data_IF_535308429173
#
_entry.id   IF_535308429173
#
_cell.length_a   1.000
_cell.length_b   1.000
_cell.length_c   1.000
_cell.angle_alpha   90.00
_cell.angle_beta   90.00
_cell.angle_gamma   90.00
#
_symmetry.space_group_name_H-M   'P 1'
#
loop_
_entity.id
_entity.type
_entity.pdbx_description
1 polymer ?
#
# COMPACT_ATOMS: atom_id res chain seq x y z
N UNK A 1 -8.72 -4.99 -9.85
CA UNK A 1 -8.05 -6.12 -8.98
C UNK A 1 -6.73 -6.03 -9.50
N UNK A 2 -6.37 -7.01 -10.73
CA UNK A 2 -5.03 -6.75 -11.49
C UNK A 2 -4.21 -5.60 -11.53
N UNK A 3 -5.58 -4.72 -11.73
CA UNK A 3 -4.64 -3.37 -12.47
C UNK A 3 -4.27 -2.18 -11.41
N UNK A 4 -4.42 -2.70 -9.99
CA UNK A 4 -4.00 -2.14 -9.00
C UNK A 4 -2.65 -2.46 -8.87
N UNK A 5 -2.49 -3.69 -9.00
CA UNK A 5 -1.08 -4.16 -9.12
C UNK A 5 -0.26 -4.10 -10.43
N UNK A 6 -1.02 -4.27 -11.87
CA UNK A 6 -0.07 -3.84 -12.79
C UNK A 6 0.16 -2.45 -12.76
N UNK A 7 -0.76 -0.98 -12.46
CA UNK A 7 -0.55 0.08 -13.00
C UNK A 7 0.99 0.16 -11.60
N UNK A 8 0.84 -0.29 -10.56
CA UNK A 8 2.03 -0.20 -9.30
C UNK A 8 2.99 -0.82 -10.33
N UNK A 9 3.20 -1.72 -10.88
CA UNK A 9 4.09 -2.64 -11.32
C UNK A 9 4.70 -1.94 -12.61
N UNK A 10 4.49 -0.75 -13.15
CA UNK A 10 4.33 -0.07 -14.28
C UNK A 10 5.59 1.18 -13.52
N UNK A 11 4.30 1.44 -12.64
CA UNK A 11 5.08 2.86 -11.73
C UNK A 11 6.53 2.59 -11.18
N UNK A 12 6.85 1.31 -10.82
CA UNK A 12 8.49 0.83 -10.71
C UNK A 12 9.21 0.59 -11.44
N UNK A 13 9.02 0.32 -13.06
CA UNK A 13 9.76 0.24 -13.98
C UNK A 13 10.62 1.47 -13.88
N UNK A 14 11.86 0.95 -13.99
CA UNK A 14 12.96 1.50 -14.19
C UNK A 14 13.39 2.44 -13.04
N UNK A 15 12.78 2.69 -11.97
CA UNK A 15 12.79 2.89 -10.30
C UNK A 15 13.66 2.09 -9.94
N UNK A 16 15.41 2.31 -10.07
CA UNK A 16 16.42 1.73 -8.46
C UNK A 16 16.15 2.17 -7.43
N UNK A 17 15.98 3.23 -6.98
CA UNK A 17 16.05 3.49 -5.59
C UNK A 17 15.24 2.80 -4.50
N UNK A 18 15.47 1.87 -3.61
CA UNK A 18 14.13 1.17 -3.26
C UNK A 18 13.48 2.29 -2.01
N UNK A 19 13.58 2.77 -1.67
CA UNK A 19 13.40 4.55 -1.10
C UNK A 19 11.94 4.91 -1.86
N UNK A 20 12.60 5.33 -3.24
CA UNK A 20 11.77 6.36 -4.17
C UNK A 20 10.41 4.86 -4.47
N UNK A 21 11.11 3.47 -4.66
CA UNK A 21 10.23 2.49 -4.66
C UNK A 21 8.61 2.33 -3.84
N UNK A 22 9.40 2.73 -2.33
CA UNK A 22 7.86 2.70 -1.57
C UNK A 22 7.48 3.70 -1.34
N UNK A 23 7.66 4.96 -1.97
CA UNK A 23 7.16 6.00 -2.11
C UNK A 23 5.62 5.85 -3.26
N UNK A 24 6.42 5.59 -3.93
CA UNK A 24 5.80 5.58 -4.80
C UNK A 24 4.41 3.91 -4.48
N UNK A 25 4.75 2.93 -4.21
CA UNK A 25 4.15 1.69 -3.87
C UNK A 25 3.11 2.22 -3.11
N UNK A 26 3.51 3.35 -2.29
CA UNK A 26 1.95 3.64 -0.94
C UNK A 26 1.34 4.87 -1.65
N UNK A 27 1.86 5.26 -2.17
CA UNK A 27 0.61 6.62 -2.66
C UNK A 27 0.13 6.02 -3.98
N UNK A 28 0.27 5.14 -4.31
CA UNK A 28 -0.47 4.81 -5.82
C UNK A 28 -1.23 3.63 -5.57
N UNK A 29 -1.56 3.20 -4.27
CA UNK A 29 -2.44 2.26 -3.16
C UNK A 29 -3.71 2.98 -2.43
N UNK A 30 -3.40 4.03 -2.56
CA UNK A 30 -4.62 5.04 -2.42
C UNK A 30 -5.75 5.38 -3.35
N UNK A 31 -6.98 5.35 -3.09
CA UNK A 31 -7.64 6.07 -3.99
C UNK A 31 -7.73 7.41 -4.29
N UNK A 32 -7.61 8.04 -5.22
CA UNK A 32 -7.43 8.95 -5.79
C UNK A 32 -8.12 10.34 -4.63
N UNK A 33 -9.62 9.66 -4.99
CA UNK A 33 -11.09 10.49 -4.38
C UNK A 33 -11.98 9.22 -3.90
N UNK A 34 -13.40 10.07 -3.31
CA UNK A 34 -14.75 9.03 -3.22
C UNK A 34 -15.31 8.49 -4.38
N UNK A 35 -14.58 8.69 -5.54
CA UNK A 35 -15.32 8.58 -7.04
C UNK A 35 -14.20 7.81 -7.67
N UNK A 36 -13.44 6.85 -6.57
CA UNK A 36 -12.94 5.30 -7.49
C UNK A 36 -13.75 4.38 -7.78
N UNK A 37 -14.25 4.16 -8.99
CA UNK A 37 -14.99 2.87 -8.77
C UNK A 37 -14.29 1.61 -8.64
N UNK A 38 -13.06 1.44 -9.02
CA UNK A 38 -12.44 0.05 -8.48
C UNK A 38 -12.56 0.22 -7.16
N UNK A 39 -11.75 0.93 -6.50
CA UNK A 39 -11.93 1.20 -4.75
C UNK A 39 -13.39 0.87 -4.23
N UNK A 40 -14.43 1.54 -4.77
CA UNK A 40 -15.91 1.07 -4.51
C UNK A 40 -16.24 -0.59 -4.23
N UNK A 41 -16.00 -0.66 -5.51
CA UNK A 41 -16.06 -2.41 -5.71
C UNK A 41 -15.11 -3.16 -5.22
N UNK A 42 -14.17 -2.91 -4.44
CA UNK A 42 -13.23 -3.47 -3.34
C UNK A 42 -14.02 -3.36 -2.06
N UNK A 43 -14.62 -2.26 -1.66
CA UNK A 43 -14.82 -2.30 -0.53
C UNK A 43 -16.73 -2.69 -0.51
N UNK A 44 -16.95 -2.83 -1.47
CA UNK A 44 -18.63 -3.45 -1.59
C UNK A 44 -18.54 -4.99 -1.14
N UNK A 45 -16.96 -5.60 -2.33
CA UNK A 45 -16.98 -7.10 -2.27
C UNK A 45 -16.32 -7.09 -0.64
N UNK A 46 -15.63 -6.41 -0.05
CA UNK A 46 -15.03 -6.67 1.50
C UNK A 46 -15.82 -6.48 2.53
N UNK A 47 -17.13 -5.82 1.89
CA UNK A 47 -18.29 -6.20 3.49
C UNK A 47 -18.87 -7.83 3.22
N UNK A 48 -18.99 -7.99 2.09
CA UNK A 48 -19.61 -9.87 1.98
C UNK A 48 -18.22 -10.47 2.24
N UNK A 49 -17.07 -10.31 2.02
CA UNK A 49 -16.64 -11.81 2.37
C UNK A 49 -16.74 -12.22 3.34
N UNK A 50 -17.15 -11.66 4.56
CA UNK A 50 -17.47 -12.75 5.52
C UNK A 50 -18.35 -13.62 5.04
N UNK A 51 -19.31 -13.86 4.08
CA UNK A 51 -20.22 -14.23 3.82
C UNK A 51 -20.52 -15.41 2.90
N UNK A 52 -19.59 -14.62 2.25
CA UNK A 52 -19.46 -15.49 0.54
C UNK A 52 -17.54 -15.83 0.46
N UNK A 53 -17.60 -16.73 0.44
CA UNK A 53 -15.91 -17.94 0.13
C UNK A 53 -15.29 -17.27 -0.87
N UNK A 54 -16.15 -17.26 -2.00
CA UNK A 54 -15.55 -16.92 -3.70
C UNK A 54 -14.75 -15.50 -3.44
N UNK A 55 -15.11 -14.83 -2.43
CA UNK A 55 -14.70 -13.47 -1.83
C UNK A 55 -13.60 -12.97 -1.35
N UNK A 56 -14.29 -14.03 -0.32
CA UNK A 56 -12.75 -14.12 0.77
C UNK A 56 -11.49 -14.43 0.19
N UNK A 57 -11.79 -15.97 -0.80
CA UNK A 57 -10.26 -16.40 -1.83
C UNK A 57 -9.57 -15.09 -2.08
N UNK A 58 -10.53 -13.85 -3.04
CA UNK A 58 -10.14 -13.04 -3.96
C UNK A 58 -9.10 -12.13 -3.03
N UNK A 59 -9.94 -11.55 -2.24
CA UNK A 59 -9.20 -10.42 -0.87
C UNK A 59 -8.20 -10.73 -0.78
N UNK A 60 -8.04 -12.43 0.21
CA UNK A 60 -6.75 -13.00 0.33
C UNK A 60 -5.58 -13.03 -0.31
N UNK A 61 -6.07 -13.53 -1.60
CA UNK A 61 -4.95 -13.30 -2.75
C UNK A 61 -4.62 -12.23 -3.55
N UNK A 62 -5.31 -10.83 -3.08
CA UNK A 62 -4.84 -9.81 -3.55
C UNK A 62 -4.14 -9.14 -2.41
N UNK A 63 -4.62 -9.56 -1.14
CA UNK A 63 -3.94 -8.74 -0.08
C UNK A 63 -2.33 -9.57 0.39
N UNK A 64 -2.05 -10.91 -0.27
CA UNK A 64 -0.94 -11.94 -0.02
C UNK A 64 -0.18 -11.18 -1.14
N UNK A 65 0.05 -10.81 -2.50
CA UNK A 65 0.27 -10.30 -3.22
C UNK A 65 0.69 -9.20 -2.97
N UNK A 66 -0.13 -7.88 -2.86
CA UNK A 66 0.15 -6.49 -2.11
C UNK A 66 1.61 -6.74 -1.04
N UNK A 67 1.21 -7.74 0.16
CA UNK A 67 2.34 -7.80 1.10
C UNK A 67 3.85 -8.12 0.51
N UNK A 68 3.61 -9.22 -0.49
CA UNK A 68 4.34 -9.77 -1.43
C UNK A 68 5.22 -8.68 -2.19
N UNK A 69 5.01 -7.68 -2.68
CA UNK A 69 5.21 -6.22 -3.31
C UNK A 69 6.29 -5.43 -2.39
N UNK A 70 5.13 -5.49 -1.33
CA UNK A 70 6.38 -4.52 -0.30
C UNK A 70 7.36 -5.76 0.68
N UNK A 71 7.16 -6.56 0.69
CA UNK A 71 8.15 -7.60 1.15
C UNK A 71 9.56 -7.24 0.45
N UNK A 72 8.59 -7.61 -0.82
CA UNK A 72 10.66 -7.42 -2.15
C UNK A 72 10.95 -5.92 -2.38
N UNK A 73 10.39 -4.99 -1.75
CA UNK A 73 11.17 -3.82 -1.96
C UNK A 73 11.65 -3.02 -0.81
N UNK A 74 11.22 -4.01 0.51
CA UNK A 74 11.49 -3.71 1.64
C UNK A 74 13.05 -4.92 2.09
N UNK A 75 13.17 -5.53 1.36
CA UNK A 75 13.94 -6.87 1.34
C UNK A 75 15.14 -5.85 0.52
N UNK A 76 14.69 -6.02 -0.98
CA UNK A 76 16.02 -5.16 -1.30
C UNK A 76 16.37 -3.85 -0.82
N UNK A 77 15.91 -2.72 -0.04
CA UNK A 77 16.20 -1.75 0.42
C UNK A 77 17.07 -2.24 1.81
N UNK A 78 16.66 -3.09 2.65
CA UNK A 78 17.76 -4.05 3.44
C UNK A 78 18.80 -4.39 2.96
N UNK A 79 19.38 -5.03 1.59
CA UNK A 79 20.57 -5.90 0.87
C UNK A 79 20.82 -4.99 0.44
N UNK A 80 20.74 -3.57 -0.12
CA UNK A 80 21.12 -2.49 -0.18
C UNK A 80 21.70 -1.64 0.84
N UNK A 81 21.57 -1.94 2.05
CA UNK A 81 22.22 -0.91 3.23
C UNK A 81 21.38 0.54 3.20
N UNK A 82 20.00 0.69 2.11
CA UNK A 82 19.37 1.62 2.74
C UNK A 82 18.43 2.09 3.62
N UNK A 83 17.90 0.48 4.07
CA UNK A 83 16.85 0.66 5.42
C UNK A 83 17.71 -0.14 6.23
N UNK A 84 17.29 0.45 7.73
CA UNK A 84 17.37 -0.54 8.68
C UNK A 84 16.04 -1.35 9.23
N UNK A 85 15.80 -2.18 8.75
CA UNK A 85 14.25 -2.78 9.46
C UNK A 85 14.24 -2.80 10.91
N UNK A 86 13.29 -2.09 11.52
CA UNK A 86 12.82 -2.06 12.96
C UNK A 86 11.96 -3.24 12.81
N UNK A 87 11.69 -4.47 12.41
CA UNK A 87 11.12 -5.44 12.49
C UNK A 87 11.16 -6.73 11.22
N UNK A 88 10.88 -7.53 11.23
CA UNK A 88 11.01 -8.41 9.68
C UNK A 88 10.11 -7.84 8.76
N UNK A 89 10.97 -7.97 7.42
CA UNK A 89 9.87 -7.70 6.34
C UNK A 89 8.63 -7.90 5.75
N UNK A 90 8.19 -9.25 6.31
CA UNK A 90 6.63 -9.41 6.17
C UNK A 90 5.61 -8.62 7.37
N UNK A 91 6.07 -8.15 8.15
CA UNK A 91 5.12 -8.04 9.44
C UNK A 91 5.60 -6.52 8.88
N UNK A 92 6.45 -5.41 8.76
CA UNK A 92 5.92 -4.49 8.07
C UNK A 92 5.02 -4.24 6.87
N UNK A 93 5.48 -5.21 5.60
CA UNK A 93 4.43 -5.47 4.61
C UNK A 93 3.21 -5.42 4.52
N UNK A 94 2.50 -6.43 6.07
CA UNK A 94 1.44 -6.59 6.42
C UNK A 94 0.40 -5.53 6.86
N UNK A 95 0.98 -4.33 8.16
CA UNK A 95 0.92 -3.12 8.23
C UNK A 95 0.90 -2.33 7.31
N UNK A 96 1.52 -2.09 6.28
CA UNK A 96 1.77 -1.05 5.23
C UNK A 96 0.50 -1.25 4.49
N UNK A 97 0.03 -2.74 3.98
CA UNK A 97 -0.85 -3.01 3.16
C UNK A 97 -2.26 -2.56 4.03
N UNK A 98 -2.45 -3.30 5.45
CA UNK A 98 -3.80 -3.19 6.42
C UNK A 98 -4.37 -1.81 6.20
N UNK A 99 -3.03 -0.88 6.47
CA UNK A 99 -3.17 0.76 6.80
C UNK A 99 -3.46 1.28 5.26
N UNK A 100 -2.79 1.00 4.33
CA UNK A 100 -3.73 1.34 3.06
C UNK A 100 -5.23 0.69 2.57
N UNK A 101 -5.24 -0.29 3.47
CA UNK A 101 -6.70 -0.79 3.17
C UNK A 101 -7.77 0.28 4.04
N UNK A 102 -7.42 0.30 5.43
CA UNK A 102 -8.44 1.02 6.68
C UNK A 102 -8.46 2.43 6.40
N UNK A 103 -7.73 3.36 5.51
CA UNK A 103 -7.42 4.29 5.48
C UNK A 103 -8.08 4.70 3.41
N UNK A 104 -8.25 3.54 2.80
CA UNK A 104 -8.79 3.31 1.50
C UNK A 104 -10.30 4.01 1.87
N UNK A 105 -10.57 3.12 3.07
CA UNK A 105 -12.42 3.16 3.47
C UNK A 105 -12.50 4.39 3.49
N UNK A 106 -11.30 5.65 4.41
CA UNK A 106 -12.31 6.33 4.99
C UNK A 106 -11.69 7.81 3.73
N UNK A 107 -11.14 7.68 2.55
CA UNK A 107 -11.06 8.49 1.91
C UNK A 107 -12.48 7.98 1.04
N UNK A 108 -12.57 6.84 0.74
CA UNK A 108 -13.60 5.97 0.22
C UNK A 108 -15.51 6.94 1.10
N UNK A 109 -15.09 7.14 2.27
CA UNK A 109 -16.36 7.67 2.84
C UNK A 109 -16.00 9.04 2.45
N UNK A 110 -15.32 10.25 2.31
CA UNK A 110 -15.54 11.74 1.93
C UNK A 110 -14.81 11.39 3.53
N UNK A 111 -13.90 11.42 4.29
CA UNK A 111 -13.83 11.83 4.96
C UNK A 111 -13.14 13.15 5.32
N UNK A 112 -13.43 14.52 5.46
CA UNK A 112 -12.88 15.57 5.52
C UNK A 112 -11.63 16.26 5.90
N UNK A 113 -10.81 15.12 6.51
CA UNK A 113 -9.44 15.55 6.49
C UNK A 113 -8.59 14.28 5.90
N UNK A 114 -9.03 13.23 5.79
CA UNK A 114 -8.79 12.18 5.13
C UNK A 114 -8.42 12.08 3.71
N UNK A 115 -7.72 12.66 3.12
CA UNK A 115 -7.96 13.00 1.82
C UNK A 115 -6.49 11.47 1.20
N UNK A 116 -6.21 12.10 -0.32
CA UNK A 116 -4.84 11.13 -0.61
C UNK A 116 -3.99 11.09 -0.20
N UNK A 117 -3.45 12.40 -0.05
CA UNK A 117 -2.31 13.13 0.60
C UNK A 117 -1.89 13.33 2.07
N UNK A 118 -2.69 12.95 2.42
CA UNK A 118 -3.01 13.60 4.31
C UNK A 118 -2.78 11.81 4.77
N UNK A 119 -3.31 11.13 3.86
CA UNK A 119 -3.22 9.60 4.27
C UNK A 119 -2.40 8.68 4.10
N UNK A 120 -1.62 9.47 2.63
CA UNK A 120 -0.47 8.79 2.17
C UNK A 120 0.78 9.42 3.18
N UNK A 121 0.70 10.42 3.88
CA UNK A 121 1.86 11.28 4.57
C UNK A 121 1.69 10.18 6.25
N UNK A 122 0.62 9.63 6.84
CA UNK A 122 0.40 9.13 7.69
C UNK A 122 1.06 7.51 7.22
N UNK A 123 0.58 7.45 6.64
CA UNK A 123 1.32 5.67 6.14
C UNK A 123 3.30 5.48 6.19
N UNK A 124 3.70 6.53 5.04
CA UNK A 124 4.92 7.09 5.23
C UNK A 124 5.67 7.72 6.66
N UNK A 125 4.71 7.68 7.66
CA UNK A 125 5.32 8.26 8.74
C UNK A 125 5.90 6.88 9.17
N UNK A 126 4.70 6.04 9.14
CA UNK A 126 4.50 4.61 9.85
C UNK A 126 5.80 3.76 9.34
N UNK A 127 5.77 4.13 7.27
CA UNK A 127 7.24 3.51 6.68
C UNK A 127 8.88 4.12 6.96
N UNK A 128 8.87 5.80 7.54
CA UNK A 128 9.88 6.30 7.99
C UNK A 128 10.37 5.24 9.66
N UNK A 129 9.32 4.93 10.35
CA UNK A 129 9.77 4.50 11.67
C UNK A 129 9.91 3.04 11.45
N UNK A 130 9.36 2.34 10.70
CA UNK A 130 9.86 0.89 10.35
C UNK A 130 10.86 0.41 9.48
N UNK A 131 11.90 1.64 8.79
CA UNK A 131 12.67 1.71 7.48
C UNK A 131 14.01 2.14 8.00
N UNK A 132 13.71 3.26 9.34
CA UNK A 132 14.81 3.86 9.70
C UNK A 132 15.08 4.89 8.66
N UNK A 133 14.80 5.15 7.87
CA UNK A 133 14.65 5.63 6.17
C UNK A 133 13.59 7.01 6.72
N UNK A 134 14.07 8.34 5.83
CA UNK A 134 13.27 9.56 6.30
C UNK A 134 12.04 9.56 4.41
N UNK A 135 12.33 8.71 3.92
CA UNK A 135 11.21 8.55 2.48
C UNK A 135 11.52 10.00 2.15
N UNK A 136 12.14 10.77 1.67
CA UNK A 136 11.42 12.00 1.45
C UNK A 136 11.10 11.94 0.04
N UNK A 137 10.34 12.55 -0.71
CA UNK A 137 9.44 13.13 -1.77
C UNK A 137 10.69 13.53 -3.05
N UNK A 138 11.39 13.15 -3.92
CA UNK A 138 11.92 13.80 -4.69
C UNK A 138 11.27 14.53 -5.41
N UNK A 139 11.49 15.99 -5.45
CA UNK A 139 10.92 17.25 -5.73
C UNK A 139 11.03 17.50 -7.43
#
# INVERSE_FOLDING_TARGET
MERFYDERMKALEGVDDPASRLVITIRSGLPADDDDEEVRLLCALGGEAARNTVYAVLLTALFDRQVAMYQAILEMGRAQGVFELASDSLKIARNLVALEDAYGYRIMAGHPTLDHDATAELILDYARLATAHPLVKET
#
